data_IF_780010911168
#
_entry.id   IF_780010911168
#
_cell.length_a   1.000
_cell.length_b   1.000
_cell.length_c   1.000
_cell.angle_alpha   90.00
_cell.angle_beta   90.00
_cell.angle_gamma   90.00
#
_symmetry.space_group_name_H-M   'P 1'
#
loop_
_entity.id
_entity.type
_entity.pdbx_description
1 polymer ?
#
# COMPACT_ATOMS: atom_id res chain seq x y z
N UNK A 1 11.17 8.26 4.16
CA UNK A 1 10.66 7.23 4.54
C UNK A 1 11.63 6.00 4.27
N UNK A 2 12.01 5.54 5.20
CA UNK A 2 12.81 3.77 4.82
C UNK A 2 12.73 2.68 5.90
N UNK A 3 12.97 1.58 5.32
CA UNK A 3 12.61 0.45 6.26
C UNK A 3 14.17 -0.24 6.02
N UNK A 4 14.45 -0.67 7.01
CA UNK A 4 15.78 -1.47 7.28
C UNK A 4 15.05 -3.15 8.19
N UNK A 5 15.93 -4.11 7.52
CA UNK A 5 15.53 -5.25 8.08
C UNK A 5 16.61 -4.98 9.59
N UNK A 6 16.17 -5.78 10.90
CA UNK A 6 17.03 -5.57 11.92
C UNK A 6 17.28 -6.78 12.15
N UNK A 7 16.75 -7.65 12.36
CA UNK A 7 17.28 -9.21 12.20
C UNK A 7 15.82 -9.75 12.15
N UNK A 8 16.20 -11.83 11.96
CA UNK A 8 15.76 -12.99 11.51
C UNK A 8 16.13 -13.49 12.51
N UNK A 9 15.20 -14.54 12.39
CA UNK A 9 15.14 -15.72 13.85
C UNK A 9 14.36 -16.86 12.88
N UNK A 10 15.37 -17.60 12.27
CA UNK A 10 14.70 -19.23 11.85
C UNK A 10 14.39 -20.52 12.61
N UNK A 11 13.13 -20.77 12.84
CA UNK A 11 12.96 -21.93 13.53
C UNK A 11 13.45 -23.30 12.65
N UNK A 12 14.09 -24.09 13.16
CA UNK A 12 14.54 -25.39 12.78
C UNK A 12 14.03 -26.23 11.90
N UNK A 13 12.82 -26.48 12.62
CA UNK A 13 11.49 -27.74 12.30
C UNK A 13 10.43 -26.97 11.85
N UNK A 14 10.42 -26.42 10.58
CA UNK A 14 9.53 -26.11 9.37
C UNK A 14 8.97 -24.61 9.40
N UNK A 15 9.99 -23.68 8.71
CA UNK A 15 10.11 -23.18 8.20
C UNK A 15 9.26 -21.92 7.97
N UNK A 16 8.70 -21.57 9.34
CA UNK A 16 8.69 -20.18 10.13
C UNK A 16 9.91 -19.50 10.38
N UNK A 17 10.32 -18.27 9.43
CA UNK A 17 10.70 -17.14 9.50
C UNK A 17 10.14 -15.99 10.09
N UNK A 18 10.72 -15.33 11.07
CA UNK A 18 10.27 -14.33 11.60
C UNK A 18 11.55 -13.21 11.49
N UNK A 19 11.07 -12.18 11.14
CA UNK A 19 11.46 -10.90 10.57
C UNK A 19 11.37 -9.90 11.41
N UNK A 20 12.40 -8.72 11.43
CA UNK A 20 11.87 -7.83 12.11
C UNK A 20 12.08 -6.31 11.27
N UNK A 21 12.19 -5.30 11.08
CA UNK A 21 12.08 -4.52 10.62
C UNK A 21 12.26 -3.14 11.65
N UNK A 22 12.95 -2.38 11.73
CA UNK A 22 12.92 -0.70 11.78
C UNK A 22 12.14 0.08 10.41
N UNK A 23 11.04 0.86 10.67
CA UNK A 23 10.46 1.49 9.83
C UNK A 23 10.28 2.91 10.06
N UNK A 24 11.69 3.92 9.46
CA UNK A 24 11.57 5.30 9.69
C UNK A 24 10.35 6.31 9.00
N UNK A 25 9.32 7.26 9.71
CA UNK A 25 8.62 8.02 8.71
C UNK A 25 9.34 9.54 9.05
N UNK A 26 9.26 10.20 8.46
CA UNK A 26 9.95 11.38 8.43
C UNK A 26 9.15 12.68 7.60
N UNK A 27 8.88 13.38 8.33
CA UNK A 27 7.94 14.31 7.62
C UNK A 27 8.79 15.98 7.44
N UNK A 28 8.63 16.10 6.63
CA UNK A 28 9.33 17.83 6.09
C UNK A 28 9.11 18.70 7.36
N UNK A 29 8.43 18.60 8.10
CA UNK A 29 7.55 19.34 9.34
C UNK A 29 8.67 19.17 10.43
N UNK A 30 9.94 17.98 10.47
CA UNK A 30 10.33 17.76 11.55
C UNK A 30 9.91 16.80 12.61
N UNK A 31 8.49 16.11 12.00
CA UNK A 31 7.86 15.16 12.33
C UNK A 31 8.65 13.73 12.08
N UNK A 32 9.01 12.72 12.92
CA UNK A 32 8.93 11.52 13.07
C UNK A 32 8.37 10.64 14.00
N UNK A 33 8.08 9.20 13.17
CA UNK A 33 7.42 7.86 13.66
C UNK A 33 8.65 6.68 13.21
N UNK A 34 9.17 6.07 14.61
CA UNK A 34 9.80 5.40 14.37
C UNK A 34 8.69 3.91 14.75
N UNK A 35 8.93 2.83 13.75
CA UNK A 35 7.98 1.48 14.28
C UNK A 35 8.81 0.25 13.87
N UNK A 36 8.90 -0.38 15.03
CA UNK A 36 9.55 -1.66 15.27
C UNK A 36 8.21 -2.83 14.74
N UNK A 37 8.39 -3.36 13.40
CA UNK A 37 7.28 -4.26 12.64
C UNK A 37 7.95 -5.76 12.84
N UNK A 38 6.89 -6.54 12.87
CA UNK A 38 7.40 -7.88 12.96
C UNK A 38 6.61 -8.85 12.20
N UNK A 39 7.36 -9.17 11.09
CA UNK A 39 6.88 -10.06 9.66
C UNK A 39 6.88 -12.11 10.36
N UNK A 40 5.75 -12.07 10.16
CA UNK A 40 5.86 -14.15 10.22
C UNK A 40 5.07 -14.71 9.21
N UNK A 41 5.38 -15.78 8.79
CA UNK A 41 4.26 -16.48 7.93
C UNK A 41 2.53 -16.14 8.39
N UNK A 42 2.37 -15.90 9.61
CA UNK A 42 0.94 -15.53 9.89
C UNK A 42 0.56 -14.17 9.78
N UNK A 43 1.65 -12.71 9.59
CA UNK A 43 1.01 -11.62 9.02
C UNK A 43 2.30 -10.72 9.56
N UNK A 44 1.90 -9.40 10.01
CA UNK A 44 2.51 -8.25 10.21
C UNK A 44 1.60 -8.18 11.92
N UNK A 45 2.80 -8.12 12.61
CA UNK A 45 2.91 -7.15 14.08
C UNK A 45 3.64 -5.80 14.00
N UNK A 46 2.96 -4.83 14.80
CA UNK A 46 3.69 -3.95 15.52
C UNK A 46 4.42 -3.55 16.96
N UNK A 47 5.39 -4.09 17.38
CA UNK A 47 5.86 -4.49 18.70
C UNK A 47 6.27 -3.05 19.11
N UNK A 48 6.85 -1.87 18.59
CA UNK A 48 7.11 -0.48 19.20
C UNK A 48 6.70 0.04 18.33
N UNK A 49 5.95 1.36 19.00
CA UNK A 49 6.10 2.99 18.23
C UNK A 49 6.40 3.83 18.89
N UNK A 50 7.36 5.04 18.37
CA UNK A 50 7.72 5.81 18.68
C UNK A 50 7.82 7.02 17.58
N UNK A 51 6.71 8.33 18.41
CA UNK A 51 6.65 9.26 17.64
C UNK A 51 7.14 10.81 17.78
N UNK A 52 7.71 11.38 17.41
CA UNK A 52 7.62 13.06 18.03
C UNK A 52 7.44 13.86 16.44
N UNK A 53 6.40 14.72 16.89
CA UNK A 53 5.67 14.89 18.37
C UNK A 53 4.53 13.86 18.48
N UNK A 54 3.88 13.42 19.65
CA UNK A 54 2.97 12.78 20.02
C UNK A 54 1.93 12.37 19.36
N UNK A 55 2.10 11.13 18.69
CA UNK A 55 0.91 10.50 17.40
C UNK A 55 -0.68 10.50 18.52
N UNK A 56 -1.51 11.34 17.45
CA UNK A 56 -2.94 11.24 17.76
C UNK A 56 -3.08 9.35 17.29
N UNK A 57 -4.35 9.29 18.48
CA UNK A 57 -4.96 7.98 18.13
C UNK A 57 -5.57 7.76 16.60
N UNK A 58 -6.49 8.94 15.49
CA UNK A 58 -6.11 9.05 14.41
C UNK A 58 -5.19 8.64 13.71
N UNK A 59 -4.30 9.09 13.43
CA UNK A 59 -3.13 8.66 12.93
C UNK A 59 -2.22 7.34 13.16
N UNK A 60 -2.48 6.89 14.40
CA UNK A 60 -2.13 5.18 15.23
C UNK A 60 -2.83 4.49 13.77
N UNK A 61 -3.96 4.98 13.82
CA UNK A 61 -4.86 3.76 13.08
C UNK A 61 -4.77 4.20 11.58
N UNK A 62 -4.38 5.20 11.26
CA UNK A 62 -3.60 5.35 10.07
C UNK A 62 -2.39 4.45 9.43
N UNK A 63 -1.62 3.92 10.58
CA UNK A 63 -0.27 3.81 10.83
C UNK A 63 -0.28 2.92 9.61
N UNK A 64 -1.17 1.60 9.53
CA UNK A 64 -0.64 0.51 8.96
C UNK A 64 -0.76 0.59 7.38
N UNK A 65 -1.82 1.62 7.11
CA UNK A 65 -1.91 2.38 5.77
C UNK A 65 -0.48 2.75 5.11
N UNK A 66 0.27 3.94 5.96
CA UNK A 66 1.50 3.96 5.76
C UNK A 66 3.05 3.51 5.71
N UNK A 67 2.53 1.93 6.37
CA UNK A 67 3.97 1.16 6.28
C UNK A 67 3.75 0.17 5.50
N UNK A 68 2.28 -0.38 4.94
CA UNK A 68 1.88 -1.82 4.08
C UNK A 68 3.06 -1.46 3.14
N UNK A 69 2.54 -0.53 1.99
CA UNK A 69 3.77 -0.67 0.73
C UNK A 69 5.42 -1.04 1.07
N UNK A 70 5.82 -0.12 1.76
CA UNK A 70 7.33 -0.21 2.27
C UNK A 70 7.49 -1.39 2.62
N UNK A 71 7.28 -1.84 4.08
CA UNK A 71 7.48 -3.45 4.50
C UNK A 71 7.43 -4.56 3.31
N UNK A 72 6.38 -4.47 2.73
CA UNK A 72 5.88 -5.21 1.24
C UNK A 72 7.10 -5.42 0.39
N UNK A 73 7.61 -4.17 -0.30
CA UNK A 73 8.83 -3.82 -0.58
C UNK A 73 9.78 -4.34 -0.09
N UNK A 74 10.08 -4.21 1.45
CA UNK A 74 11.70 -5.06 2.22
C UNK A 74 11.48 -6.72 2.24
N UNK A 75 10.22 -7.04 2.20
CA UNK A 75 9.83 -8.40 2.01
C UNK A 75 10.17 -9.47 0.92
N UNK A 76 10.44 -8.55 -0.30
CA UNK A 76 10.76 -9.12 -1.40
C UNK A 76 11.84 -8.56 -1.96
N UNK A 77 13.42 -9.14 -1.99
CA UNK A 77 13.33 -10.07 -3.30
C UNK A 77 14.14 -11.14 -2.85
N UNK A 78 14.03 -12.18 -2.48
CA UNK A 78 14.69 -13.79 -2.74
C UNK A 78 14.16 -14.80 -3.56
N UNK A 79 15.05 -15.74 -3.86
CA UNK A 79 14.66 -16.46 -5.28
C UNK A 79 13.40 -17.28 -4.95
N UNK A 80 12.54 -16.68 -6.01
CA UNK A 80 11.12 -17.35 -6.35
C UNK A 80 11.33 -17.58 -7.32
N UNK A 81 11.99 -19.47 -8.10
CA UNK A 81 12.13 -20.27 -9.04
C UNK A 81 11.20 -19.05 -10.27
N UNK A 82 11.90 -19.33 -11.41
CA UNK A 82 11.79 -19.61 -12.62
C UNK A 82 10.92 -20.62 -12.79
N UNK A 83 9.59 -20.59 -13.53
CA UNK A 83 8.76 -21.68 -13.71
C UNK A 83 7.53 -20.60 -14.41
N UNK A 84 7.74 -20.44 -16.01
CA UNK A 84 6.49 -20.32 -16.87
C UNK A 84 5.69 -19.69 -16.69
N UNK A 85 5.31 -18.25 -16.95
CA UNK A 85 4.60 -17.73 -17.92
C UNK A 85 4.62 -16.68 -18.33
N UNK A 86 5.45 -17.24 -19.76
CA UNK A 86 6.02 -16.47 -20.68
C UNK A 86 4.76 -15.81 -21.65
N UNK A 87 4.35 -14.47 -21.48
CA UNK A 87 4.09 -13.28 -21.80
C UNK A 87 4.18 -11.54 -21.36
N UNK A 88 5.05 -11.39 -22.12
CA UNK A 88 4.85 -9.85 -22.22
C UNK A 88 6.13 -9.02 -21.32
N UNK A 89 7.50 -9.64 -21.86
CA UNK A 89 8.07 -8.32 -21.62
C UNK A 89 7.91 -6.85 -22.37
N UNK A 90 7.31 -6.51 -21.43
CA UNK A 90 7.92 -4.85 -21.16
C UNK A 90 8.49 -4.56 -20.12
N UNK A 91 9.66 -3.95 -20.24
CA UNK A 91 10.24 -2.86 -18.95
C UNK A 91 9.01 -2.44 -18.27
N UNK A 92 8.51 -3.29 -17.16
CA UNK A 92 7.98 -2.67 -15.94
C UNK A 92 8.54 -0.93 -15.86
N UNK A 93 8.00 -0.15 -16.43
CA UNK A 93 8.85 1.56 -16.36
C UNK A 93 8.33 1.32 -14.53
N UNK A 94 9.41 2.39 -14.26
CA UNK A 94 9.40 2.74 -12.75
C UNK A 94 7.82 3.48 -12.87
N UNK A 95 6.85 3.30 -12.40
CA UNK A 95 5.68 3.36 -12.29
C UNK A 95 5.52 4.86 -11.29
N UNK A 96 4.84 5.77 -12.14
CA UNK A 96 5.04 7.39 -10.99
C UNK A 96 4.26 7.22 -10.26
N UNK A 97 5.13 7.29 -8.70
CA UNK A 97 3.97 6.84 -7.66
C UNK A 97 3.03 8.16 -7.67
N UNK A 98 1.89 7.36 -7.19
CA UNK A 98 0.25 7.51 -7.52
C UNK A 98 0.22 9.09 -6.92
N UNK A 99 -0.27 10.14 -7.05
CA UNK A 99 -0.09 11.52 -6.01
C UNK A 99 -0.82 11.27 -5.41
N UNK A 100 -0.25 12.28 -4.17
CA UNK A 100 -1.42 11.69 -2.68
C UNK A 100 -2.22 13.41 -3.13
N UNK A 101 -3.24 12.96 -1.73
CA UNK A 101 -4.53 14.45 -2.02
C UNK A 101 -5.63 14.27 -3.37
N UNK A 102 -5.24 15.91 -3.46
CA UNK A 102 -6.52 15.99 -4.63
C UNK A 102 -6.38 15.52 -5.93
N UNK A 103 -5.04 15.92 -6.36
CA UNK A 103 -4.60 14.82 -7.74
C UNK A 103 -4.68 13.48 -7.67
N UNK A 104 -4.52 12.93 -6.93
CA UNK A 104 -4.28 11.58 -6.92
C UNK A 104 -6.33 10.51 -6.87
N UNK A 105 -6.90 11.69 -6.31
CA UNK A 105 -8.37 11.45 -6.51
C UNK A 105 -8.92 11.80 -7.87
N UNK A 106 -8.46 13.14 -8.54
CA UNK A 106 -8.65 13.11 -9.72
C UNK A 106 -8.15 12.20 -10.79
N UNK A 107 -7.45 11.94 -10.74
CA UNK A 107 -6.70 10.54 -11.25
C UNK A 107 -7.07 9.32 -11.06
N UNK A 108 -7.68 9.08 -10.09
CA UNK A 108 -8.62 7.67 -9.83
C UNK A 108 -10.30 7.65 -10.40
N UNK A 109 -10.25 8.74 -10.51
CA UNK A 109 -11.79 9.42 -11.13
C UNK A 109 -11.54 8.93 -12.33
N UNK A 110 -10.66 9.76 -12.97
CA UNK A 110 -10.33 9.94 -14.33
C UNK A 110 -10.31 8.16 -15.48
N UNK A 111 -9.62 7.12 -14.23
CA UNK A 111 -9.39 5.86 -14.83
C UNK A 111 -10.85 5.10 -14.67
N UNK A 112 -11.47 5.43 -13.48
CA UNK A 112 -12.67 4.93 -12.91
C UNK A 112 -13.90 4.98 -14.12
N UNK A 113 -13.92 6.75 -14.80
CA UNK A 113 -14.39 6.89 -15.57
C UNK A 113 -14.44 6.25 -17.02
N UNK A 114 -13.11 6.15 -17.85
CA UNK A 114 -12.43 5.70 -18.90
C UNK A 114 -13.24 4.30 -18.87
N UNK A 115 -12.82 3.39 -17.97
CA UNK A 115 -13.24 2.28 -17.53
C UNK A 115 -14.65 1.62 -17.74
N UNK A 116 -15.00 2.72 -17.59
CA UNK A 116 -17.10 3.12 -17.43
C UNK A 116 -17.53 3.32 -18.82
N UNK A 117 -16.51 4.31 -19.90
CA UNK A 117 -17.11 4.63 -20.67
C UNK A 117 -16.78 3.37 -21.98
N UNK A 118 -15.83 2.48 -21.28
CA UNK A 118 -15.51 1.80 -22.83
C UNK A 118 -16.11 0.11 -21.80
N UNK A 119 -16.84 -0.01 -20.70
CA UNK A 119 -18.00 -1.16 -20.50
C UNK A 119 -16.83 -2.06 -19.79
N UNK A 120 -15.97 -1.87 -19.68
CA UNK A 120 -15.04 -2.75 -18.46
C UNK A 120 -15.31 -2.68 -16.82
N UNK A 121 -14.55 -3.45 -16.03
CA UNK A 121 -14.78 -3.18 -14.75
C UNK A 121 -14.01 -2.28 -13.88
N UNK A 122 -14.29 -0.45 -13.81
CA UNK A 122 -13.86 0.30 -13.78
C UNK A 122 -12.86 -0.33 -11.97
N UNK A 123 -13.12 -1.06 -11.15
CA UNK A 123 -12.47 -1.37 -9.92
C UNK A 123 -11.02 -1.87 -10.32
N UNK A 124 -11.54 -3.37 -11.27
CA UNK A 124 -9.89 -3.47 -11.87
C UNK A 124 -9.01 -2.11 -12.43
N UNK A 125 -9.56 -1.31 -13.49
CA UNK A 125 -9.17 -0.83 -14.13
C UNK A 125 -8.43 0.36 -13.20
N UNK A 126 -9.06 0.56 -11.90
CA UNK A 126 -8.30 1.09 -10.68
C UNK A 126 -7.01 1.06 -10.08
N UNK A 127 -7.31 -0.69 -9.83
CA UNK A 127 -6.41 -1.64 -9.40
C UNK A 127 -4.75 -1.80 -10.77
N UNK A 128 -5.41 -1.93 -11.65
CA UNK A 128 -4.25 -1.98 -12.82
C UNK A 128 -3.58 -0.67 -12.93
N UNK A 129 -4.24 0.53 -12.93
CA UNK A 129 -3.81 1.92 -12.91
C UNK A 129 -2.84 2.13 -11.55
N UNK A 130 -3.17 1.72 -9.85
CA UNK A 130 -2.83 2.29 -9.28
C UNK A 130 -1.70 1.56 -8.38
N UNK A 131 -1.69 0.06 -8.96
CA UNK A 131 -1.04 -0.88 -8.29
C UNK A 131 -1.47 -1.91 -7.45
N UNK A 132 -2.71 -0.86 -6.37
CA UNK A 132 -3.16 -1.38 -5.20
C UNK A 132 -4.21 -2.46 -5.11
N UNK A 133 -4.22 -3.29 -4.07
CA UNK A 133 -5.36 -4.14 -3.98
C UNK A 133 -6.51 -3.61 -4.06
N UNK A 134 -7.29 -4.50 -4.88
CA UNK A 134 -8.96 -4.19 -4.48
C UNK A 134 -9.54 -3.33 -3.12
N UNK A 135 -9.34 -4.02 -2.10
CA UNK A 135 -9.82 -2.83 -1.12
C UNK A 135 -9.35 -1.37 -0.97
N UNK A 136 -8.18 -1.26 -1.20
CA UNK A 136 -7.50 0.34 -1.07
C UNK A 136 -7.69 0.63 -2.49
N UNK A 137 -8.34 -0.03 -3.64
CA UNK A 137 -8.73 0.73 -4.94
C UNK A 137 -10.10 1.33 -4.33
N UNK A 138 -10.81 0.48 -3.89
CA UNK A 138 -12.48 0.73 -3.61
C UNK A 138 -12.35 1.57 -2.25
N UNK A 139 -11.37 2.10 -1.11
CA UNK A 139 -11.19 3.52 -0.57
C UNK A 139 -10.91 4.31 -1.40
N UNK A 140 -9.52 4.45 -2.35
CA UNK A 140 -9.49 6.05 -3.43
C UNK A 140 -10.91 5.73 -4.17
N UNK A 141 -11.56 5.13 -4.43
CA UNK A 141 -12.77 5.43 -5.19
C UNK A 141 -13.46 5.96 -4.34
N UNK A 142 -14.07 5.60 -3.13
CA UNK A 142 -15.47 6.49 -2.07
C UNK A 142 -14.23 7.61 -2.20
N UNK A 143 -13.40 7.74 -1.60
CA UNK A 143 -12.27 9.23 -1.62
C UNK A 143 -12.75 10.69 -2.87
N UNK A 144 -12.10 9.38 -3.84
CA UNK A 144 -12.81 10.25 -5.34
C UNK A 144 -14.23 10.52 -4.63
N UNK A 145 -15.02 9.78 -4.60
CA UNK A 145 -16.80 10.07 -4.77
C UNK A 145 -17.03 11.38 -3.83
N UNK A 146 -16.39 11.22 -1.81
CA UNK A 146 -16.77 12.45 -0.75
C UNK A 146 -15.89 13.30 -1.88
N UNK A 147 -14.80 13.54 -2.23
CA UNK A 147 -14.44 14.65 -3.25
C UNK A 147 -14.93 15.21 -4.03
N UNK A 148 -16.36 14.46 -4.73
CA UNK A 148 -17.37 15.17 -5.74
C UNK A 148 -16.37 14.73 -7.22
N UNK A 149 -15.79 14.32 -7.24
CA UNK A 149 -14.73 13.96 -8.87
C UNK A 149 -15.90 12.37 -9.20
N UNK A 150 -16.63 11.61 -8.60
CA UNK A 150 -17.52 10.67 -9.48
C UNK A 150 -18.71 10.87 -9.03
N UNK A 151 -19.50 10.81 -9.89
CA UNK A 151 -21.13 10.68 -9.32
C UNK A 151 -21.80 9.58 -8.02
N UNK A 152 -22.23 9.83 -7.54
CA UNK A 152 -22.85 9.48 -6.04
C UNK A 152 -23.93 8.13 -7.14
N UNK A 153 -23.72 7.17 -6.23
CA UNK A 153 -24.54 6.11 -7.02
C UNK A 153 -25.59 6.43 -6.11
N UNK A 154 -26.79 6.77 -6.87
CA UNK A 154 -28.25 6.80 -6.33
C UNK A 154 -28.55 6.17 -5.33
N UNK A 155 -28.52 6.01 -4.15
CA UNK A 155 -29.42 4.77 -3.20
C UNK A 155 -30.98 5.38 -3.74
N UNK A 156 -31.28 4.42 -4.88
CA UNK A 156 -32.67 4.51 -4.67
C UNK A 156 -33.59 3.97 -3.61
N UNK A 157 -34.19 4.76 -2.86
CA UNK A 157 -34.72 4.70 -1.83
C UNK A 157 -35.53 3.69 -1.92
#
# INVERSE_FOLDING_TARGET
MSVRPAWEVQEHEGSATTAWFDVRLAFTDGACVDVLAVVTHAGVSIEDVRAQPALSLDDLAALADWIEGPLFEACGDGPANAGEAEAGLRPRRARPAWPRGVEGRWLVSEEYRAAQEEGADPVLAVMCATGHSRRRSLRLISQARDAGFLTPRHARR
#
